data_IF_431922479746
#
_entry.id   IF_431922479746
#
_cell.length_a   1.000
_cell.length_b   1.000
_cell.length_c   1.000
_cell.angle_alpha   90.00
_cell.angle_beta   90.00
_cell.angle_gamma   90.00
#
_symmetry.space_group_name_H-M   'P 1'
#
loop_
_entity.id
_entity.type
_entity.pdbx_description
1 polymer ?
#
# COMPACT_ATOMS: atom_id res chain seq x y z
N UNK A 1 -0.43 -33.33 -9.73
CA UNK A 1 -0.66 -32.31 -9.96
C UNK A 1 -0.12 -31.50 -10.55
N UNK A 2 1.21 -30.84 -10.31
CA UNK A 2 2.12 -30.35 -10.94
C UNK A 2 2.37 -31.14 -12.76
N UNK A 3 2.16 -32.54 -13.23
CA UNK A 3 1.98 -32.53 -14.61
C UNK A 3 0.68 -32.32 -14.89
N UNK A 4 -0.30 -32.04 -13.90
CA UNK A 4 -1.78 -31.61 -14.60
C UNK A 4 -2.11 -30.15 -14.88
N UNK A 5 -1.35 -29.22 -14.11
CA UNK A 5 -0.90 -27.60 -14.43
C UNK A 5 -0.39 -27.91 -15.98
N UNK A 6 0.89 -28.44 -15.54
CA UNK A 6 1.79 -28.51 -16.96
C UNK A 6 1.11 -28.92 -18.60
N UNK A 7 0.41 -29.97 -18.13
CA UNK A 7 -1.10 -30.77 -19.00
C UNK A 7 -2.01 -29.15 -19.80
N UNK A 8 -1.91 -28.51 -19.03
CA UNK A 8 -3.30 -27.74 -19.40
C UNK A 8 -2.59 -26.32 -20.08
N UNK A 9 -1.78 -26.02 -20.44
CA UNK A 9 -1.14 -25.29 -21.10
C UNK A 9 0.36 -25.20 -21.05
N UNK A 10 1.02 -26.25 -21.72
CA UNK A 10 2.36 -26.24 -21.17
C UNK A 10 3.46 -24.89 -21.50
N UNK A 11 3.14 -24.33 -22.40
CA UNK A 11 4.05 -22.57 -22.79
C UNK A 11 3.52 -21.51 -22.72
N UNK A 12 2.54 -21.59 -21.42
CA UNK A 12 2.12 -19.98 -20.99
C UNK A 12 3.00 -19.38 -20.16
N UNK A 13 3.53 -18.13 -19.85
CA UNK A 13 4.20 -18.00 -19.13
C UNK A 13 3.44 -18.19 -17.43
N UNK A 14 1.92 -17.95 -18.01
CA UNK A 14 1.39 -17.79 -16.31
C UNK A 14 0.69 -19.22 -15.73
N UNK A 15 0.83 -20.46 -16.69
CA UNK A 15 0.59 -21.67 -16.13
C UNK A 15 2.54 -21.94 -15.43
N UNK A 16 3.13 -22.14 -16.05
CA UNK A 16 4.57 -21.92 -15.76
C UNK A 16 4.99 -20.89 -14.46
N UNK A 17 4.36 -19.84 -14.09
CA UNK A 17 4.22 -19.20 -12.87
C UNK A 17 3.43 -20.02 -11.72
N UNK A 18 2.50 -20.32 -12.41
CA UNK A 18 1.26 -21.17 -11.22
C UNK A 18 1.67 -22.87 -11.02
N UNK A 19 2.46 -23.28 -11.74
CA UNK A 19 3.68 -24.56 -11.49
C UNK A 19 4.18 -24.44 -10.83
N UNK A 20 5.27 -23.13 -11.04
CA UNK A 20 6.33 -22.90 -10.09
C UNK A 20 5.95 -22.49 -8.41
N UNK A 21 5.30 -22.17 -8.26
CA UNK A 21 4.59 -21.38 -6.88
C UNK A 21 3.84 -22.85 -6.21
N UNK A 22 3.38 -23.66 -7.26
CA UNK A 22 2.80 -25.27 -6.67
C UNK A 22 4.35 -25.65 -5.97
N UNK A 23 5.19 -26.06 -6.96
CA UNK A 23 6.83 -26.35 -6.92
C UNK A 23 7.17 -25.97 -5.95
N UNK A 24 7.28 -24.70 -5.34
CA UNK A 24 7.90 -24.17 -4.02
C UNK A 24 7.11 -24.99 -2.69
N UNK A 25 5.58 -24.37 -2.93
CA UNK A 25 4.98 -24.72 -1.51
C UNK A 25 4.89 -26.41 -1.30
N UNK A 26 5.33 -26.84 -2.59
CA UNK A 26 6.04 -28.83 -2.24
C UNK A 26 7.65 -29.05 -1.91
N UNK A 27 8.22 -27.60 -1.53
CA UNK A 27 9.82 -27.73 -1.19
C UNK A 27 10.61 -28.44 -2.68
N UNK A 28 10.36 -28.38 -3.95
CA UNK A 28 11.01 -28.48 -5.30
C UNK A 28 11.33 -26.88 -4.84
N UNK A 29 12.14 -26.37 -4.59
CA UNK A 29 13.28 -24.87 -4.79
C UNK A 29 13.80 -25.12 -6.38
N UNK A 30 14.44 -26.26 -6.53
CA UNK A 30 14.95 -26.26 -7.97
C UNK A 30 14.10 -26.68 -9.22
N UNK A 31 13.05 -26.97 -8.89
CA UNK A 31 11.95 -27.13 -9.97
C UNK A 31 10.82 -25.50 -10.16
N UNK A 32 10.62 -25.39 -9.19
CA UNK A 32 10.41 -23.88 -9.44
C UNK A 32 11.32 -23.17 -9.75
N UNK A 33 12.39 -22.87 -9.39
CA UNK A 33 13.50 -21.94 -10.45
C UNK A 33 13.62 -22.21 -11.98
N UNK A 34 13.29 -23.82 -12.40
CA UNK A 34 13.56 -23.97 -13.57
C UNK A 34 12.23 -23.41 -14.31
N UNK A 35 10.69 -23.74 -13.74
CA UNK A 35 9.72 -23.24 -14.32
C UNK A 35 9.69 -21.65 -14.63
N UNK A 36 10.39 -21.11 -13.52
CA UNK A 36 10.45 -18.97 -13.63
C UNK A 36 11.43 -19.03 -14.61
N UNK A 37 12.59 -19.49 -14.82
CA UNK A 37 13.20 -19.66 -15.90
C UNK A 37 12.74 -19.46 -17.41
N UNK A 38 12.18 -20.66 -17.41
CA UNK A 38 11.32 -20.74 -19.00
C UNK A 38 9.93 -19.90 -18.78
N UNK A 39 10.00 -19.31 -17.96
CA UNK A 39 8.25 -18.39 -17.44
C UNK A 39 9.43 -17.01 -18.30
N UNK A 40 10.47 -16.47 -17.95
CA UNK A 40 10.72 -15.93 -18.31
C UNK A 40 11.93 -15.54 -19.94
N UNK A 41 12.16 -16.80 -19.66
CA UNK A 41 12.50 -16.58 -21.73
C UNK A 41 11.69 -16.45 -22.40
N UNK A 42 10.52 -17.27 -22.27
CA UNK A 42 8.71 -16.43 -23.06
C UNK A 42 8.62 -15.50 -23.15
N UNK A 43 8.83 -14.95 -22.29
CA UNK A 43 8.89 -13.21 -21.73
C UNK A 43 9.09 -12.55 -20.81
N UNK A 44 10.89 -12.21 -21.20
CA UNK A 44 10.80 -10.72 -20.62
C UNK A 44 10.89 -9.40 -20.22
N UNK A 45 9.91 -9.48 -19.75
CA UNK A 45 9.23 -7.91 -19.27
C UNK A 45 9.32 -7.51 -17.75
N UNK A 46 8.83 -6.46 -17.39
CA UNK A 46 8.73 -6.25 -16.35
C UNK A 46 8.03 -6.71 -15.31
N UNK A 47 6.54 -7.11 -15.40
CA UNK A 47 5.32 -7.76 -14.98
C UNK A 47 6.08 -9.60 -14.80
N UNK A 48 6.83 -9.79 -15.86
CA UNK A 48 7.16 -10.85 -15.63
C UNK A 48 8.29 -11.19 -14.52
N UNK A 49 9.17 -10.21 -14.60
CA UNK A 49 10.07 -10.36 -13.82
C UNK A 49 9.81 -9.83 -12.38
N UNK A 50 8.74 -9.35 -11.93
CA UNK A 50 8.31 -8.81 -10.70
C UNK A 50 7.72 -10.05 -10.20
N UNK A 51 6.75 -11.03 -11.04
CA UNK A 51 6.00 -12.04 -10.72
C UNK A 51 7.29 -13.01 -10.16
N UNK A 52 8.01 -13.57 -11.31
CA UNK A 52 9.16 -13.69 -10.53
C UNK A 52 9.71 -13.93 -9.32
N UNK A 53 10.50 -12.92 -9.53
CA UNK A 53 10.85 -12.37 -8.11
C UNK A 53 10.63 -12.46 -7.23
N UNK A 54 8.92 -12.15 -7.36
CA UNK A 54 8.10 -12.30 -5.83
C UNK A 54 7.99 -13.80 -5.31
N UNK A 55 7.91 -14.87 -6.44
CA UNK A 55 8.17 -16.23 -5.86
C UNK A 55 9.21 -16.48 -6.12
N UNK A 56 10.57 -16.19 -5.95
CA UNK A 56 11.50 -16.50 -5.62
C UNK A 56 11.85 -15.92 -4.35
N UNK A 57 11.40 -15.07 -3.89
CA UNK A 57 11.56 -14.49 -2.52
C UNK A 57 10.81 -15.33 -1.48
N UNK A 58 9.47 -15.38 -2.08
CA UNK A 58 8.87 -16.65 -1.15
C UNK A 58 9.29 -17.81 -0.80
N UNK A 59 9.98 -18.36 -1.38
CA UNK A 59 10.76 -19.76 -1.62
C UNK A 59 12.29 -19.85 -1.25
N UNK A 60 12.80 -18.48 -0.40
CA UNK A 60 13.84 -18.23 0.26
C UNK A 60 15.21 -18.31 -0.48
N UNK A 61 14.91 -18.29 -1.63
CA UNK A 61 15.73 -17.90 -2.73
C UNK A 61 16.21 -16.44 -2.54
N UNK A 62 16.20 -15.42 -1.92
CA UNK A 62 16.60 -14.08 -1.84
C UNK A 62 17.33 -13.37 -2.62
N UNK A 63 18.78 -13.93 -3.13
CA UNK A 63 19.72 -13.31 -4.45
C UNK A 63 18.87 -13.03 -5.14
N UNK A 64 18.20 -14.16 -5.99
CA UNK A 64 17.67 -14.18 -7.17
C UNK A 64 16.76 -13.62 -7.11
N UNK A 65 15.76 -13.36 -6.34
CA UNK A 65 14.56 -12.48 -6.43
C UNK A 65 14.76 -11.23 -6.27
N UNK A 66 15.98 -10.62 -5.70
CA UNK A 66 16.13 -9.21 -5.72
C UNK A 66 16.52 -9.12 -7.03
N UNK A 67 17.66 -9.66 -7.54
CA UNK A 67 18.49 -9.91 -8.85
C UNK A 67 17.36 -9.89 -9.99
N UNK A 68 16.15 -10.15 -9.75
CA UNK A 68 14.94 -9.91 -10.66
C UNK A 68 14.28 -8.65 -10.76
N UNK A 69 13.99 -8.33 -9.39
CA UNK A 69 13.63 -7.26 -9.09
C UNK A 69 14.11 -6.21 -9.60
N UNK A 70 15.90 -5.96 -9.50
CA UNK A 70 16.09 -5.05 -9.89
C UNK A 70 16.23 -4.75 -11.77
N UNK A 71 16.39 -6.21 -11.85
CA UNK A 71 16.09 -6.43 -13.66
C UNK A 71 14.92 -5.66 -13.65
N UNK A 72 13.44 -6.01 -13.13
CA UNK A 72 12.19 -5.68 -13.59
C UNK A 72 11.99 -4.23 -13.73
N UNK A 73 13.24 -3.32 -12.79
CA UNK A 73 12.95 -1.77 -13.04
C UNK A 73 13.72 -1.50 -14.20
N UNK A 74 14.17 -2.04 -15.41
CA UNK A 74 14.83 -1.39 -16.15
C UNK A 74 14.22 -2.34 -17.50
N UNK A 75 13.44 -3.05 -17.32
CA UNK A 75 12.96 -4.30 -18.34
C UNK A 75 11.39 -3.06 -18.97
N UNK A 76 11.14 -4.10 -20.19
CA UNK A 76 9.97 -3.31 -21.16
C UNK A 76 8.83 -3.30 -20.57
N UNK A 77 8.04 -1.99 -20.28
CA UNK A 77 6.72 -2.14 -19.43
C UNK A 77 6.94 -1.63 -17.60
N UNK A 78 8.38 -1.22 -17.31
CA UNK A 78 8.43 -0.63 -16.14
C UNK A 78 7.89 0.65 -15.94
N UNK A 79 7.26 1.24 -17.02
CA UNK A 79 7.08 2.76 -16.44
C UNK A 79 5.62 2.96 -16.62
N UNK A 80 4.78 1.98 -16.36
CA UNK A 80 3.06 1.82 -16.08
C UNK A 80 3.94 2.02 -14.75
N UNK A 81 2.89 3.28 -14.14
CA UNK A 81 2.68 3.53 -12.69
C UNK A 81 2.40 2.50 -11.77
N UNK A 82 1.41 1.62 -11.77
CA UNK A 82 1.16 0.46 -11.09
C UNK A 82 1.92 -0.62 -11.22
N UNK A 83 2.89 -0.81 -12.15
CA UNK A 83 4.18 -1.72 -12.57
C UNK A 83 5.42 -1.31 -11.28
N UNK A 84 5.73 0.09 -11.49
CA UNK A 84 6.62 0.54 -11.09
C UNK A 84 6.12 0.52 -9.72
N UNK A 85 5.08 1.09 -8.74
CA UNK A 85 4.73 0.94 -7.52
C UNK A 85 5.28 -0.49 -7.27
N UNK A 86 4.82 -1.45 -7.52
CA UNK A 86 5.21 -2.68 -7.64
C UNK A 86 6.51 -3.73 -7.64
N UNK A 87 7.21 -2.93 -8.22
CA UNK A 87 8.83 -3.01 -8.31
C UNK A 87 9.50 -2.12 -7.33
N UNK A 88 8.89 -0.64 -7.17
CA UNK A 88 9.51 -0.05 -6.18
C UNK A 88 9.32 -0.58 -4.33
N UNK A 89 8.19 -1.39 -4.49
CA UNK A 89 7.76 -1.91 -3.07
C UNK A 89 8.38 -3.38 -3.09
N UNK A 90 9.04 -4.27 -3.84
CA UNK A 90 9.88 -5.35 -3.76
C UNK A 90 11.78 -5.21 -3.55
N UNK A 91 11.96 -4.02 -3.99
CA UNK A 91 12.76 -3.66 -4.24
C UNK A 91 13.33 -3.19 -2.23
N UNK A 92 12.64 -2.47 -2.38
CA UNK A 92 12.31 -2.24 -0.60
C UNK A 92 12.53 -3.44 0.30
N UNK A 93 11.40 -4.14 -0.03
CA UNK A 93 11.32 -5.75 0.58
C UNK A 93 12.30 -6.33 1.01
N UNK A 94 13.51 -6.18 -0.51
CA UNK A 94 15.27 -6.86 -0.94
C UNK A 94 16.03 -5.85 0.15
N UNK A 95 15.75 -4.48 0.32
CA UNK A 95 16.40 -3.83 1.62
C UNK A 95 17.15 -2.76 0.27
N UNK A 96 16.46 -2.59 -1.11
CA UNK A 96 17.23 -1.62 -1.84
C UNK A 96 16.61 -0.09 -1.55
N UNK A 97 16.58 0.32 -0.59
CA UNK A 97 16.01 1.33 -0.09
C UNK A 97 15.53 2.57 -1.12
N UNK A 98 16.89 3.07 -1.37
CA UNK A 98 17.06 4.36 -2.01
C UNK A 98 15.98 4.19 -3.41
N UNK A 99 16.47 2.73 -4.25
CA UNK A 99 15.25 2.60 -5.78
C UNK A 99 14.61 2.45 -5.63
N UNK A 100 14.02 2.03 -5.12
CA UNK A 100 12.52 1.17 -4.43
C UNK A 100 11.64 2.61 -4.10
N UNK A 101 12.38 2.78 -3.24
CA UNK A 101 11.60 4.63 -2.79
C UNK A 101 11.40 5.52 -3.79
N UNK A 102 12.53 5.79 -4.64
CA UNK A 102 12.32 6.64 -6.28
C UNK A 102 11.47 6.18 -7.17
N UNK A 103 11.36 4.63 -7.02
CA UNK A 103 10.20 4.43 -8.23
C UNK A 103 9.20 4.59 -7.53
N UNK A 104 8.84 4.35 -6.62
CA UNK A 104 7.55 4.27 -5.88
C UNK A 104 7.19 6.16 -5.82
N UNK A 105 8.16 7.02 -5.42
CA UNK A 105 7.34 8.34 -5.98
C UNK A 105 7.25 8.70 -7.49
N UNK A 106 8.56 8.53 -8.18
CA UNK A 106 8.35 8.31 -9.56
C UNK A 106 6.85 7.63 -10.32
N UNK A 107 6.29 6.38 -9.25
CA UNK A 107 4.62 6.37 -9.60
C UNK A 107 3.36 6.71 -8.91
N UNK A 108 4.00 7.79 -8.13
CA UNK A 108 3.06 8.68 -7.55
C UNK A 108 2.87 9.55 -7.91
N UNK A 109 4.21 10.19 -8.97
CA UNK A 109 3.80 11.46 -9.88
C UNK A 109 3.18 10.99 -11.33
N UNK A 110 3.90 9.92 -11.72
CA UNK A 110 2.67 9.73 -13.04
C UNK A 110 1.41 8.90 -12.80
N UNK A 111 1.08 8.77 -12.01
CA UNK A 111 -0.40 8.88 -11.49
C UNK A 111 -1.02 10.22 -11.31
N UNK A 112 -0.48 11.13 -11.68
CA UNK A 112 -1.12 12.22 -11.68
C UNK A 112 -2.59 12.85 -10.92
N UNK A 113 -3.35 12.54 -11.20
CA UNK A 113 -4.58 12.95 -10.85
C UNK A 113 -5.66 11.78 -10.42
N UNK A 114 -5.19 10.28 -10.30
CA UNK A 114 -5.72 9.10 -9.71
C UNK A 114 -5.43 9.38 -8.28
N UNK A 115 -5.57 9.93 -7.51
CA UNK A 115 -6.19 10.00 -6.37
C UNK A 115 -5.73 9.11 -5.15
N UNK A 116 -6.41 7.95 -5.73
CA UNK A 116 -6.64 6.69 -4.65
C UNK A 116 -5.56 5.58 -4.84
N UNK A 117 -4.82 5.44 -6.46
CA UNK A 117 -3.64 5.23 -6.49
C UNK A 117 -2.30 5.98 -5.35
N UNK A 118 -2.29 6.86 -5.79
CA UNK A 118 -1.33 7.97 -4.97
C UNK A 118 -1.58 7.76 -3.48
N UNK A 119 -2.48 7.35 -2.88
CA UNK A 119 -3.37 7.24 -1.51
C UNK A 119 -2.30 5.77 -1.24
N UNK A 120 -2.47 4.89 -1.85
CA UNK A 120 -1.99 3.56 -1.93
C UNK A 120 -0.42 3.73 -1.77
N UNK A 121 -0.35 4.42 -2.43
CA UNK A 121 1.86 4.84 -2.89
C UNK A 121 1.96 5.51 -1.44
N UNK A 122 1.07 6.49 -0.34
CA UNK A 122 1.94 7.42 0.51
C UNK A 122 1.55 6.24 1.88
N UNK A 123 0.43 5.56 1.75
CA UNK A 123 0.23 4.27 2.88
C UNK A 123 1.16 3.47 2.64
N UNK A 124 2.19 2.43 1.15
CA UNK A 124 2.92 1.95 1.29
C UNK A 124 4.57 2.23 1.74
N UNK A 125 4.46 3.53 1.51
CA UNK A 125 6.09 4.45 1.86
C UNK A 125 5.62 4.25 3.37
N UNK A 126 4.83 4.73 4.30
CA UNK A 126 5.00 5.31 5.46
C UNK A 126 4.94 3.79 5.98
N UNK A 127 3.95 2.89 5.78
CA UNK A 127 3.95 1.56 6.54
C UNK A 127 5.08 0.70 6.27
N UNK A 128 5.94 0.82 5.39
CA UNK A 128 7.30 0.08 5.18
C UNK A 128 7.95 1.01 5.96
N UNK A 129 8.12 2.40 5.81
CA UNK A 129 9.27 3.36 6.41
C UNK A 129 8.86 2.59 8.07
N UNK A 130 7.74 2.66 8.54
CA UNK A 130 7.80 2.27 9.98
C UNK A 130 7.91 1.29 10.47
N UNK A 131 7.38 0.23 9.53
CA UNK A 131 7.39 -1.45 10.17
C UNK A 131 9.28 -1.50 10.38
N UNK A 132 10.09 -0.83 9.29
CA UNK A 132 11.54 -0.86 8.76
C UNK A 132 12.18 -0.24 9.69
N UNK A 133 11.44 0.92 10.85
CA UNK A 133 11.87 1.53 11.41
C UNK A 133 13.04 2.91 10.81
N UNK A 134 12.65 3.28 9.30
CA UNK A 134 13.16 4.15 8.43
C UNK A 134 12.38 5.54 8.24
N UNK A 135 12.81 6.22 9.36
CA UNK A 135 12.12 7.35 9.27
C UNK A 135 12.17 8.37 7.96
N UNK A 136 13.27 8.46 7.25
CA UNK A 136 13.22 8.75 6.17
C UNK A 136 12.53 8.45 5.11
N UNK A 137 12.19 7.00 5.22
CA UNK A 137 10.39 6.57 4.64
C UNK A 137 9.41 6.66 4.86
N UNK A 138 9.50 7.20 6.18
CA UNK A 138 7.95 7.18 6.86
C UNK A 138 7.62 8.84 6.66
N UNK A 139 8.42 9.88 6.51
CA UNK A 139 8.46 11.09 6.09
C UNK A 139 7.49 11.29 4.76
N UNK A 140 8.81 11.00 4.18
CA UNK A 140 8.39 10.91 2.51
C UNK A 140 6.79 10.17 2.32
N UNK A 141 6.28 9.16 2.87
CA UNK A 141 5.20 8.98 3.27
C UNK A 141 3.88 9.75 3.34
N UNK A 142 4.30 10.32 4.17
CA UNK A 142 3.95 11.76 4.76
C UNK A 142 3.84 13.06 4.09
N UNK A 143 4.55 13.19 3.58
CA UNK A 143 4.87 14.19 2.58
C UNK A 143 4.03 14.11 1.39
N UNK A 144 3.66 12.92 0.72
CA UNK A 144 2.75 12.50 -0.31
C UNK A 144 1.49 12.43 0.15
N UNK A 145 0.71 12.18 1.31
CA UNK A 145 -0.38 12.42 2.18
C UNK A 145 -0.90 13.92 2.49
N UNK A 146 0.20 14.81 2.67
CA UNK A 146 0.02 16.41 2.49
C UNK A 146 -0.25 16.90 1.34
N UNK A 147 0.69 16.40 0.34
CA UNK A 147 0.32 16.88 -0.96
C UNK A 147 -1.77 16.47 -0.99
N UNK A 148 -1.86 15.30 -1.18
CA UNK A 148 -3.09 14.61 -1.44
C UNK A 148 -3.98 15.27 -0.30
N UNK A 149 -4.25 16.09 0.40
CA UNK A 149 -4.95 16.71 1.81
C UNK A 149 -4.72 17.98 0.93
N UNK A 150 -3.92 18.57 0.44
CA UNK A 150 -3.65 19.78 -0.36
C UNK A 150 -4.11 19.83 -1.46
N UNK A 151 -4.33 19.03 -2.35
CA UNK A 151 -4.90 19.01 -3.99
C UNK A 151 -6.47 18.27 -3.42
N UNK A 152 -6.87 17.88 -2.51
CA UNK A 152 -8.48 17.30 -2.28
C UNK A 152 -8.67 17.99 -0.71
N UNK A 153 -8.80 19.02 -0.62
CA UNK A 153 -8.97 19.33 0.76
C UNK A 153 -10.06 19.44 1.52
N UNK A 154 -11.47 18.75 0.41
CA UNK A 154 -12.77 18.51 0.99
C UNK A 154 -12.89 16.91 0.58
N UNK A 155 -11.98 16.18 0.48
CA UNK A 155 -11.95 14.45 0.36
C UNK A 155 -11.34 14.27 2.17
N UNK A 156 -12.56 13.46 3.01
CA UNK A 156 -12.40 13.22 4.56
C UNK A 156 -11.91 12.44 4.35
N UNK A 157 -11.79 11.23 3.74
CA UNK A 157 -11.06 10.02 3.98
C UNK A 157 -9.05 10.17 3.95
N UNK A 158 -8.80 11.24 3.03
CA UNK A 158 -7.30 11.47 3.29
C UNK A 158 -6.78 12.35 4.23
N UNK A 159 -7.72 13.25 4.82
CA UNK A 159 -7.53 13.97 6.13
C UNK A 159 -7.51 12.90 6.90
N UNK A 160 -8.59 11.99 7.16
CA UNK A 160 -8.36 10.61 8.11
C UNK A 160 -7.33 9.76 8.42
N UNK A 161 -6.77 9.43 6.92
CA UNK A 161 -6.06 8.51 6.81
C UNK A 161 -4.41 8.62 7.32
N UNK A 162 -4.16 10.49 7.00
CA UNK A 162 -2.97 10.73 7.23
C UNK A 162 -2.86 11.69 8.78
N UNK A 163 -4.28 11.82 9.24
CA UNK A 163 -3.76 11.62 10.71
C UNK A 163 -3.29 10.56 11.48
N UNK A 164 -4.08 9.54 10.89
CA UNK A 164 -3.98 7.74 11.67
C UNK A 164 -2.50 8.11 11.59
N UNK A 165 -1.61 7.90 10.46
CA UNK A 165 -0.22 8.29 10.40
C UNK A 165 0.57 8.96 10.68
N UNK A 166 0.20 10.53 10.93
CA UNK A 166 1.05 11.50 11.54
C UNK A 166 0.94 11.15 13.23
N UNK A 167 -0.41 10.55 13.89
CA UNK A 167 -0.48 10.04 15.25
C UNK A 167 0.82 8.68 15.89
N UNK A 168 0.65 8.07 14.83
CA UNK A 168 1.97 6.94 14.68
C UNK A 168 3.03 7.31 14.69
N UNK A 169 3.59 8.46 13.97
CA UNK A 169 5.08 9.25 14.01
C UNK A 169 4.98 10.02 15.44
N UNK A 170 3.90 10.66 15.83
CA UNK A 170 4.52 10.95 17.52
C UNK A 170 3.91 12.30 16.95
N UNK A 171 3.47 12.61 15.55
CA UNK A 171 2.73 14.48 15.60
C UNK A 171 1.63 14.31 15.51
N UNK A 172 1.67 14.19 17.21
CA UNK A 172 -0.31 14.47 18.21
C UNK A 172 -1.03 15.96 17.88
N UNK A 173 -0.47 16.82 17.42
CA UNK A 173 -1.18 18.11 17.09
C UNK A 173 -2.09 18.32 16.13
N UNK A 174 -0.55 17.94 14.98
CA UNK A 174 -1.30 18.12 13.12
C UNK A 174 -2.08 16.81 13.24
N UNK A 175 -1.69 15.13 13.42
CA UNK A 175 -2.91 14.26 13.70
C UNK A 175 -4.26 14.44 14.34
N UNK A 176 -4.50 15.51 15.09
CA UNK A 176 -5.68 16.20 15.72
C UNK A 176 -6.41 16.71 14.85
N UNK A 177 -5.22 17.74 14.48
CA UNK A 177 -5.50 18.78 13.30
C UNK A 177 -6.74 18.40 12.10
N UNK A 178 -5.94 17.38 11.61
CA UNK A 178 -6.48 16.17 10.20
C UNK A 178 -7.82 15.74 10.19
N UNK A 179 -7.79 14.90 11.78
CA UNK A 179 -8.65 14.01 12.23
C UNK A 179 -10.31 15.05 12.64
N UNK A 180 -10.22 16.54 12.94
CA UNK A 180 -11.14 17.38 13.71
C UNK A 180 -11.62 17.99 11.95
N UNK A 181 -10.40 17.87 10.87
CA UNK A 181 -11.20 18.94 9.84
C UNK A 181 -11.89 17.83 8.83
N UNK A 182 -11.39 16.51 8.78
CA UNK A 182 -12.10 15.52 8.52
C UNK A 182 -13.95 15.40 8.84
N UNK A 183 -13.47 15.23 10.37
CA UNK A 183 -15.05 15.22 10.91
C UNK A 183 -15.93 16.55 10.73
N UNK A 184 -15.50 17.89 10.51
CA UNK A 184 -16.25 18.61 9.89
C UNK A 184 -16.46 18.84 8.19
N UNK A 185 -15.87 18.03 7.64
CA UNK A 185 -16.42 18.09 6.28
C UNK A 185 -17.35 17.07 5.99
N UNK A 186 -17.20 15.83 6.86
CA UNK A 186 -18.16 14.61 6.97
C UNK A 186 -19.33 14.96 7.71
N UNK A 187 -20.19 15.79 7.57
CA UNK A 187 -21.27 16.32 8.57
C UNK A 187 -22.29 15.28 9.02
N UNK A 188 -22.34 14.53 8.47
CA UNK A 188 -23.12 13.09 8.49
C UNK A 188 -22.92 12.10 8.72
N UNK A 189 -21.00 11.59 9.04
CA UNK A 189 -20.32 11.05 9.34
C UNK A 189 -20.21 10.79 10.65
N UNK A 190 -20.92 9.32 11.78
CA UNK A 190 -20.89 9.73 13.21
C UNK A 190 -19.36 9.39 13.34
N UNK A 191 -19.21 8.25 12.81
CA UNK A 191 -17.68 7.22 12.80
C UNK A 191 -16.84 8.12 12.74
N UNK A 192 -16.59 9.61 11.80
CA UNK A 192 -15.50 10.32 11.77
C UNK A 192 -15.50 11.41 13.02
N UNK A 193 -16.86 11.54 13.53
CA UNK A 193 -17.02 12.43 14.99
C UNK A 193 -16.25 11.75 15.94
N UNK A 194 -16.71 9.97 15.70
CA UNK A 194 -16.26 9.55 16.81
C UNK A 194 -14.20 9.18 16.97
N UNK A 195 -13.81 8.95 15.67
CA UNK A 195 -12.26 9.08 15.39
C UNK A 195 -12.00 10.09 15.85
N UNK A 196 -12.49 11.77 15.47
CA UNK A 196 -12.01 12.70 16.50
C UNK A 196 -12.08 12.87 17.84
N UNK A 197 -13.12 12.03 18.22
CA UNK A 197 -13.25 12.03 19.96
C UNK A 197 -12.39 11.33 20.47
N UNK A 198 -11.79 10.26 19.87
CA UNK A 198 -11.08 9.24 20.52
C UNK A 198 -9.64 9.64 20.49
N UNK A 199 -9.50 10.52 19.39
CA UNK A 199 -8.03 10.56 18.82
C UNK A 199 -7.51 11.64 20.07
N UNK A 200 -8.75 13.29 20.02
CA UNK A 200 -8.75 14.06 20.93
C UNK A 200 -8.60 13.43 22.44
N UNK A 201 -9.03 12.02 22.72
CA UNK A 201 -8.78 11.69 24.14
C UNK A 201 -7.50 11.52 24.15
N UNK A 202 -6.88 10.33 23.20
CA UNK A 202 -5.47 9.62 23.46
C UNK A 202 -4.61 10.87 23.91
N UNK A 203 -4.71 12.41 23.13
CA UNK A 203 -3.50 13.24 23.84
C UNK A 203 -3.82 13.98 24.49
N UNK A 204 -5.15 13.68 25.33
CA UNK A 204 -5.37 14.47 26.45
C UNK A 204 -6.46 16.07 27.00
N UNK A 205 -6.94 15.98 25.49
CA UNK A 205 -7.69 17.30 25.10
C UNK A 205 -9.43 16.74 25.21
N UNK A 206 -9.03 16.39 26.52
CA UNK A 206 -10.58 15.75 27.09
C UNK A 206 -12.15 16.51 27.11
N UNK A 207 -11.83 17.80 27.05
CA UNK A 207 -12.98 18.65 26.90
C UNK A 207 -13.73 18.55 25.40
N UNK A 208 -12.57 18.82 24.50
CA UNK A 208 -12.75 18.46 23.25
C UNK A 208 -13.28 17.37 22.40
N UNK A 209 -12.99 16.11 23.14
CA UNK A 209 -13.49 14.92 22.82
C UNK A 209 -14.57 14.39 23.49
N UNK A 210 -15.35 15.22 24.37
CA UNK A 210 -16.60 15.29 24.95
C UNK A 210 -17.64 16.09 23.85
N UNK A 211 -16.98 16.83 23.82
CA UNK A 211 -17.99 17.44 22.44
C UNK A 211 -18.60 17.13 20.97
N UNK A 212 -16.82 16.32 21.15
CA UNK A 212 -17.04 15.46 19.64
C UNK A 212 -18.22 13.55 19.31
N UNK A 213 -17.75 13.32 20.68
CA UNK A 213 -18.19 12.25 21.28
C UNK A 213 -20.42 12.55 21.17
N UNK A 214 -20.53 13.97 22.01
CA UNK A 214 -22.28 14.38 21.25
C UNK A 214 -22.28 14.77 19.78
N UNK A 215 -20.86 15.29 19.52
CA UNK A 215 -21.46 15.05 18.23
C UNK A 215 -21.86 14.00 16.94
N UNK A 216 -21.32 12.82 17.46
CA UNK A 216 -21.16 11.83 16.72
C UNK A 216 -22.64 10.81 17.37
N UNK A 217 -23.04 11.15 18.29
CA UNK A 217 -24.44 10.57 19.09
C UNK A 217 -25.26 11.17 18.20
N UNK A 218 -25.12 12.83 18.23
CA UNK A 218 -26.27 13.54 17.57
C UNK A 218 -26.59 13.18 15.94
N UNK A 219 -25.54 12.42 15.09
CA UNK A 219 -25.01 12.37 13.60
C UNK A 219 -25.76 11.00 13.47
N UNK A 220 -25.89 9.91 14.46
CA UNK A 220 -26.16 9.10 14.45
C UNK A 220 -27.42 9.06 14.88
N UNK A 221 -28.21 9.77 15.71
CA UNK A 221 -29.39 9.15 16.00
C UNK A 221 -29.88 10.07 14.76
N UNK A 222 -29.66 11.06 13.97
CA UNK A 222 -30.53 11.74 12.77
C UNK A 222 -30.48 10.72 11.70
N UNK A 223 -29.53 9.89 11.69
CA UNK A 223 -29.56 8.65 10.32
C UNK A 223 -30.68 7.59 11.11
N UNK A 224 -31.22 7.06 12.41
CA UNK A 224 -31.93 6.30 12.50
C UNK A 224 -33.32 5.99 12.50
N UNK A 225 -34.14 5.88 11.19
CA UNK A 225 -34.93 6.19 10.83
C UNK A 225 -36.34 6.00 12.21
N UNK A 226 -37.34 7.27 12.30
CA UNK A 226 -38.15 7.11 13.49
C UNK A 226 -38.70 5.17 13.01
N UNK A 227 -39.39 4.83 14.79
CA UNK A 227 -40.32 3.51 14.26
C UNK A 227 -41.68 4.19 13.65
N UNK A 228 -41.51 3.16 12.68
CA UNK A 228 -42.96 3.57 11.85
C UNK A 228 -43.75 3.14 12.79
N UNK A 229 -45.15 3.94 13.29
CA UNK A 229 -45.97 3.38 13.95
C UNK A 229 -46.80 2.02 13.40
#
# INVERSE_FOLDING_TARGET
>A
VLDRVIAADPHGPDTLFSASQLAGNLDRASDAQRLIDLAVEIRDDAATLLRASRILGSIGKIADAKALAERSADARGADRPGVRFEIGKLLLAHGEIDRGTEMMLDAADRLGHDRWQRLGVAFALTQIGHDAKQPALTEQGLAVFGDLVGEHPDEPIFRHDFAGWLFTAGRRDEAVEQIVAAAEIAKDSDLLADRAAQLLDLVGRGDEANMWKKTAESRRSAISPLPVP
#
